data_IF_656581349531
#
_entry.id   IF_656581349531
#
_cell.length_a   1.000
_cell.length_b   1.000
_cell.length_c   1.000
_cell.angle_alpha   90.00
_cell.angle_beta   90.00
_cell.angle_gamma   90.00
#
_symmetry.space_group_name_H-M   'P 1'
#
loop_
_entity.id
_entity.type
_entity.pdbx_description
1 polymer ?
#
# COMPACT_ATOMS: atom_id res chain seq x y z
N UNK A 1 -9.70 -15.75 1.44
CA UNK A 1 -9.54 -17.00 0.45
C UNK A 1 -8.58 -18.00 0.35
N UNK A 2 -8.26 -18.99 0.84
CA UNK A 2 -7.05 -20.04 0.68
C UNK A 2 -6.83 -20.34 -1.11
N UNK A 3 -5.26 -20.43 -1.11
CA UNK A 3 -4.92 -21.11 -2.28
C UNK A 3 -3.22 -21.40 -2.46
N UNK A 4 -3.08 -22.31 -3.27
CA UNK A 4 -1.44 -22.79 -3.23
C UNK A 4 -0.76 -21.65 -4.86
N UNK A 5 0.00 -21.58 -4.88
CA UNK A 5 1.34 -20.93 -5.86
C UNK A 5 2.37 -21.65 -6.08
N UNK A 6 2.71 -22.39 -7.42
CA UNK A 6 3.34 -23.86 -7.03
C UNK A 6 3.66 -24.58 -5.64
N UNK A 7 5.02 -23.87 -4.93
CA UNK A 7 5.29 -24.99 -3.52
C UNK A 7 4.58 -23.91 -2.48
N UNK A 8 4.32 -22.68 -2.45
CA UNK A 8 3.57 -21.24 -1.90
C UNK A 8 2.47 -21.63 -1.08
N UNK A 9 1.69 -22.09 -0.49
CA UNK A 9 0.31 -21.48 0.17
C UNK A 9 -0.10 -19.81 0.77
N UNK A 10 -0.83 -19.95 -0.56
CA UNK A 10 -1.19 -18.32 -0.13
C UNK A 10 -2.80 -18.24 0.20
N UNK A 11 -2.76 -16.80 1.29
CA UNK A 11 -3.88 -16.55 1.60
C UNK A 11 -4.20 -15.22 1.45
N UNK A 12 -5.44 -14.46 0.57
CA UNK A 12 -5.65 -13.43 0.71
C UNK A 12 -6.58 -12.89 0.84
N UNK A 13 -6.84 -11.73 1.83
CA UNK A 13 -7.66 -10.67 2.74
C UNK A 13 -7.82 -9.64 1.51
N UNK A 14 -9.21 -9.30 1.90
CA UNK A 14 -9.79 -7.54 1.20
C UNK A 14 -10.36 -7.15 2.25
N UNK A 15 -9.89 -5.81 2.62
CA UNK A 15 -11.18 -5.05 3.56
C UNK A 15 -12.01 -5.11 2.57
N UNK A 16 -13.04 -4.72 4.40
CA UNK A 16 -14.50 -4.88 4.08
C UNK A 16 -14.98 -3.76 3.07
N UNK A 17 -15.80 -3.81 1.99
CA UNK A 17 -16.21 -2.87 1.49
C UNK A 17 -16.76 -1.15 1.86
N UNK A 18 -16.49 -0.55 1.39
CA UNK A 18 -16.38 0.91 1.75
C UNK A 18 -15.55 1.52 3.16
N UNK A 19 -14.48 0.55 3.31
CA UNK A 19 -13.39 1.17 4.41
C UNK A 19 -12.64 0.55 3.85
N UNK A 20 -11.49 2.33 3.70
CA UNK A 20 -10.20 2.25 3.30
C UNK A 20 -9.53 3.14 4.66
N UNK A 21 -8.15 2.61 4.17
CA UNK A 21 -7.19 3.67 5.04
C UNK A 21 -6.25 2.41 5.79
N UNK A 22 -5.11 3.47 6.39
CA UNK A 22 -4.33 2.26 7.58
C UNK A 22 -4.79 1.81 8.42
N UNK A 23 -5.71 2.57 8.83
CA UNK A 23 -6.04 1.27 10.39
C UNK A 23 -6.93 0.25 9.86
N UNK A 24 -8.34 0.31 9.23
CA UNK A 24 -8.50 -0.96 8.43
C UNK A 24 -7.61 -1.85 7.99
N UNK A 25 -6.46 -1.54 7.12
CA UNK A 25 -5.40 -2.08 6.53
C UNK A 25 -4.54 -3.21 7.79
N UNK A 26 -4.48 -2.44 8.80
CA UNK A 26 -3.62 -2.59 9.95
C UNK A 26 -4.62 -3.71 10.48
N UNK A 27 -5.47 -3.47 10.97
CA UNK A 27 -7.22 -4.67 11.60
C UNK A 27 -6.56 -5.73 10.87
N UNK A 28 -6.91 -6.03 9.74
CA UNK A 28 -7.18 -6.60 8.94
C UNK A 28 -5.48 -7.80 8.48
N UNK A 29 -4.41 -7.01 8.85
CA UNK A 29 -3.15 -7.52 8.64
C UNK A 29 -2.85 -8.36 10.47
N UNK A 30 -3.43 -7.65 11.06
CA UNK A 30 -3.06 -8.78 12.24
C UNK A 30 -3.89 -9.69 12.38
N UNK A 31 -5.50 -9.91 12.10
CA UNK A 31 -6.69 -10.60 12.32
C UNK A 31 -5.66 -11.77 11.27
N UNK A 32 -4.97 -11.41 10.28
CA UNK A 32 -4.17 -12.63 9.10
C UNK A 32 -3.63 -13.53 9.83
N UNK A 33 -2.16 -12.56 10.43
CA UNK A 33 -1.04 -13.10 11.31
C UNK A 33 -1.88 -13.88 12.39
N UNK A 34 -2.86 -13.64 13.00
CA UNK A 34 -3.40 -14.60 14.19
C UNK A 34 -4.24 -15.67 13.28
N UNK A 35 -4.53 -15.71 12.00
CA UNK A 35 -5.71 -16.69 11.70
C UNK A 35 -4.26 -17.54 11.04
N UNK A 36 -3.48 -17.50 10.67
CA UNK A 36 -2.58 -18.18 9.92
C UNK A 36 -1.11 -18.17 10.20
N UNK A 37 -0.89 -19.04 11.45
CA UNK A 37 0.27 -18.47 12.03
C UNK A 37 1.75 -19.15 10.85
N UNK A 38 1.24 -19.70 9.90
CA UNK A 38 2.59 -20.53 9.41
C UNK A 38 2.90 -19.47 8.16
N UNK A 39 2.12 -17.95 8.30
CA UNK A 39 2.24 -16.77 7.44
C UNK A 39 3.89 -16.49 7.35
N UNK A 40 4.96 -16.67 6.66
CA UNK A 40 6.02 -15.98 6.87
C UNK A 40 6.34 -14.98 5.73
N UNK A 41 5.96 -14.47 4.99
CA UNK A 41 5.98 -13.65 3.92
C UNK A 41 4.36 -12.33 3.83
N UNK A 42 4.27 -11.38 3.94
CA UNK A 42 3.18 -10.77 3.97
C UNK A 42 3.34 -9.57 2.55
N UNK A 43 2.37 -9.01 1.54
CA UNK A 43 2.03 -8.49 0.22
C UNK A 43 1.17 -7.58 0.37
N UNK A 44 1.76 -6.17 0.76
CA UNK A 44 0.54 -5.57 0.48
C UNK A 44 0.73 -4.24 -0.68
N UNK A 45 -0.78 -4.72 -1.54
CA UNK A 45 -0.71 -4.24 -2.84
C UNK A 45 -2.04 -3.48 -2.39
N UNK A 46 -1.98 -1.84 -3.29
CA UNK A 46 -2.48 -0.78 -3.60
C UNK A 46 -2.33 0.55 -4.71
N UNK A 47 -3.54 1.40 -4.74
CA UNK A 47 -3.10 1.77 -6.28
C UNK A 47 -2.50 3.26 -5.46
N UNK A 48 -1.77 3.84 -6.20
CA UNK A 48 -0.95 5.27 -5.84
C UNK A 48 -0.95 6.18 -6.96
N UNK A 49 -0.64 7.52 -6.36
CA UNK A 49 -0.81 8.60 -7.39
C UNK A 49 1.16 8.97 -7.65
N UNK A 50 1.63 8.81 -8.70
CA UNK A 50 2.74 9.13 -9.13
C UNK A 50 3.33 10.52 -9.38
N UNK A 51 4.63 11.26 -8.89
CA UNK A 51 4.63 12.42 -8.93
C UNK A 51 6.43 12.81 -9.89
N UNK A 52 6.50 12.28 -11.28
CA UNK A 52 7.43 12.19 -12.23
C UNK A 52 7.94 13.69 -11.68
N UNK A 53 9.61 13.24 -12.12
CA UNK A 53 10.35 14.27 -12.32
C UNK A 53 11.29 14.27 -13.30
N UNK A 54 10.52 14.59 -14.56
CA UNK A 54 11.52 14.02 -16.22
C UNK A 54 12.88 15.25 -15.76
N UNK A 55 13.40 16.45 -14.94
CA UNK A 55 14.44 16.87 -14.63
C UNK A 55 15.78 15.86 -14.48
N UNK A 56 14.97 15.19 -13.48
CA UNK A 56 15.85 13.90 -13.02
C UNK A 56 15.73 12.77 -13.50
N UNK A 57 15.27 12.31 -14.72
CA UNK A 57 15.24 11.24 -15.24
C UNK A 57 13.90 10.23 -14.51
N UNK A 58 12.99 10.58 -13.61
CA UNK A 58 12.23 9.84 -13.01
C UNK A 58 11.00 10.14 -13.96
N UNK A 59 10.49 9.03 -14.91
CA UNK A 59 9.10 9.18 -15.42
C UNK A 59 8.57 8.18 -15.20
N UNK A 60 7.48 8.85 -14.50
CA UNK A 60 6.09 7.71 -13.76
C UNK A 60 4.99 8.14 -14.61
N UNK A 61 4.58 6.48 -15.29
CA UNK A 61 3.31 6.79 -15.92
C UNK A 61 2.29 5.86 -15.21
N UNK A 62 1.19 5.92 -15.74
CA UNK A 62 -0.27 4.75 -15.67
C UNK A 62 0.19 3.68 -15.77
N UNK A 63 0.33 3.11 -15.22
CA UNK A 63 -0.02 1.30 -15.90
C UNK A 63 1.72 0.89 -14.90
N UNK A 64 2.94 1.41 -14.66
CA UNK A 64 3.65 1.76 -13.65
C UNK A 64 3.50 0.34 -12.19
N UNK A 65 4.33 -0.35 -12.38
CA UNK A 65 4.45 -0.78 -10.93
C UNK A 65 5.41 -0.67 -10.26
N UNK A 66 5.36 0.28 -8.85
CA UNK A 66 6.59 0.76 -8.16
C UNK A 66 6.62 -0.23 -6.56
N UNK A 67 7.89 -1.03 -6.29
CA UNK A 67 8.45 -1.27 -5.52
C UNK A 67 9.10 -0.92 -4.37
N UNK A 68 8.46 -1.15 -3.41
CA UNK A 68 9.50 0.08 -2.39
C UNK A 68 10.59 -1.01 -1.65
N UNK A 69 11.19 -0.55 -2.04
CA UNK A 69 13.29 -0.89 -1.40
C UNK A 69 13.27 -0.37 0.24
N UNK A 70 13.55 -1.35 0.70
CA UNK A 70 14.63 -1.01 1.97
C UNK A 70 15.64 0.15 2.22
N UNK A 71 15.83 1.55 2.24
CA UNK A 71 16.98 2.39 1.99
C UNK A 71 17.74 2.79 3.50
N UNK A 72 18.90 2.81 4.31
CA UNK A 72 19.52 2.88 5.50
C UNK A 72 18.43 2.61 6.78
N UNK A 73 17.72 3.80 6.70
CA UNK A 73 16.88 4.22 8.08
C UNK A 73 15.29 3.91 7.60
N UNK A 74 14.84 3.86 6.50
CA UNK A 74 13.70 4.36 5.73
C UNK A 74 12.90 2.73 5.59
N UNK A 75 11.92 2.23 6.04
CA UNK A 75 11.35 0.69 5.97
C UNK A 75 11.01 0.63 4.66
N UNK A 76 11.36 1.40 3.41
CA UNK A 76 10.65 1.13 2.15
C UNK A 76 9.40 1.26 1.50
N UNK A 77 8.49 2.00 3.23
CA UNK A 77 7.41 2.80 2.49
C UNK A 77 7.35 3.99 3.89
N UNK A 78 6.83 5.48 3.23
CA UNK A 78 6.92 5.90 4.47
C UNK A 78 5.21 6.78 4.39
N UNK A 79 4.48 7.29 5.00
CA UNK A 79 3.11 7.79 4.78
C UNK A 79 3.22 9.54 4.72
N UNK A 80 3.11 9.59 3.99
CA UNK A 80 2.99 11.28 3.30
C UNK A 80 1.42 11.96 3.77
N UNK A 81 1.43 12.27 4.85
CA UNK A 81 0.27 12.92 5.45
C UNK A 81 0.15 14.60 4.59
N UNK A 82 0.51 14.46 3.69
CA UNK A 82 0.05 15.98 3.19
C UNK A 82 -1.10 15.62 2.19
N UNK A 83 -2.49 15.93 2.47
CA UNK A 83 -3.60 16.08 1.80
C UNK A 83 -3.48 16.30 0.30
N UNK A 84 -4.44 15.47 -0.43
CA UNK A 84 -4.77 15.94 -1.50
C UNK A 84 -4.66 17.75 -2.06
N UNK A 85 -4.01 17.77 -2.90
CA UNK A 85 -3.78 19.27 -3.60
C UNK A 85 -4.53 19.14 -4.66
N UNK A 86 -5.51 19.50 -4.67
CA UNK A 86 -6.25 20.19 -6.02
C UNK A 86 -5.66 21.29 -6.52
N UNK A 87 -5.75 21.03 -8.07
CA UNK A 87 -5.54 21.76 -8.86
C UNK A 87 -6.38 23.43 -8.49
N UNK A 88 -5.65 24.26 -8.13
CA UNK A 88 -6.24 25.42 -7.39
C UNK A 88 -5.98 25.93 -5.92
N UNK A 89 -5.15 25.00 -5.70
CA UNK A 89 -4.92 25.47 -4.04
C UNK A 89 -5.65 24.93 -2.88
N UNK A 90 -6.89 24.76 -3.16
CA UNK A 90 -7.53 24.06 -1.99
C UNK A 90 -7.30 22.70 -1.42
N UNK A 91 -7.00 22.62 -0.59
CA UNK A 91 -6.66 21.61 0.64
C UNK A 91 -8.13 20.84 1.37
N UNK A 92 -8.46 19.03 1.25
CA UNK A 92 -9.07 18.76 2.03
C UNK A 92 -8.30 17.80 2.94
N UNK A 93 -8.53 18.42 4.13
CA UNK A 93 -8.33 17.11 5.26
C UNK A 93 -9.33 15.77 5.40
N UNK A 94 -9.10 14.69 5.15
CA UNK A 94 -9.97 13.87 4.96
C UNK A 94 -10.25 13.48 6.39
N UNK A 95 -11.17 13.83 6.88
CA UNK A 95 -12.19 13.39 8.59
C UNK A 95 -11.62 12.03 8.66
N UNK A 96 -10.98 11.96 10.12
CA UNK A 96 -11.39 10.15 10.10
C UNK A 96 -12.02 9.48 10.75
#
# INVERSE_FOLDING_TARGET
MLGRIHQHNVVIACMPEGVDGSVPAVTVAKDMARTFPALRVGLMVGIGGGIPDLSKGIDIRLGDIVVSKQEKTWRGVVQDDKGKAEDGGNSWSKGS
#
